data_IF_272210133218
#
_entry.id   IF_272210133218
#
_cell.length_a   1.000
_cell.length_b   1.000
_cell.length_c   1.000
_cell.angle_alpha   90.00
_cell.angle_beta   90.00
_cell.angle_gamma   90.00
#
_symmetry.space_group_name_H-M   'P 1'
#
loop_
_entity.id
_entity.type
_entity.pdbx_description
1 polymer ?
#
# COMPACT_ATOMS: atom_id res chain seq x y z
N UNK A 1 4.27 27.24 -10.66
CA UNK A 1 3.78 26.75 -9.62
C UNK A 1 3.49 25.10 -9.18
N UNK A 2 4.36 24.81 -8.21
CA UNK A 2 4.60 23.39 -7.65
C UNK A 2 2.82 22.87 -7.45
N UNK A 3 2.62 21.67 -7.59
CA UNK A 3 1.01 21.30 -7.17
C UNK A 3 1.32 20.89 -6.23
N UNK A 4 0.62 21.17 -4.80
CA UNK A 4 0.70 20.23 -3.63
C UNK A 4 0.97 18.69 -3.62
N UNK A 5 1.21 18.05 -2.94
CA UNK A 5 1.40 16.43 -2.64
C UNK A 5 -0.03 16.05 -2.99
N UNK A 6 -1.01 16.65 -2.57
CA UNK A 6 -2.72 15.91 -2.21
C UNK A 6 -2.89 16.25 -3.65
N UNK A 7 -2.60 17.14 -4.64
CA UNK A 7 -3.36 17.67 -5.66
C UNK A 7 -2.49 17.15 -6.95
N UNK A 8 -1.23 16.68 -6.53
CA UNK A 8 -0.67 15.00 -7.45
C UNK A 8 -1.47 13.86 -7.26
N UNK A 9 -1.75 13.25 -6.26
CA UNK A 9 -2.18 12.37 -5.90
C UNK A 9 -3.44 12.36 -6.44
N UNK A 10 -4.09 13.08 -6.34
CA UNK A 10 -5.75 12.86 -6.70
C UNK A 10 -5.77 12.82 -8.42
N UNK A 11 -4.45 13.99 -9.22
CA UNK A 11 -4.43 13.70 -10.67
C UNK A 11 -3.59 12.57 -10.55
N UNK A 12 -2.97 11.88 -10.08
CA UNK A 12 -2.21 10.38 -10.42
C UNK A 12 -3.51 9.48 -10.76
N UNK A 13 -4.52 9.84 -9.49
CA UNK A 13 -5.35 8.48 -9.26
C UNK A 13 -6.34 8.84 -10.48
N UNK A 14 -6.80 9.60 -10.30
CA UNK A 14 -7.97 10.00 -11.81
C UNK A 14 -6.93 9.41 -13.02
N UNK A 15 -5.76 9.52 -13.64
CA UNK A 15 -4.95 9.06 -14.72
C UNK A 15 -5.28 7.88 -14.71
N UNK A 16 -4.52 7.18 -13.28
CA UNK A 16 -4.79 5.46 -13.66
C UNK A 16 -6.01 5.03 -13.63
N UNK A 17 -7.15 5.37 -12.80
CA UNK A 17 -8.48 4.65 -13.47
C UNK A 17 -8.69 4.88 -14.64
N UNK A 18 -8.60 6.28 -15.31
CA UNK A 18 -8.91 5.97 -16.85
C UNK A 18 -7.75 4.81 -17.98
N UNK A 19 -6.89 5.17 -17.29
CA UNK A 19 -5.76 4.29 -18.41
C UNK A 19 -6.08 2.88 -17.96
N UNK A 20 -6.34 2.07 -16.84
CA UNK A 20 -5.70 1.02 -16.24
C UNK A 20 -7.18 0.34 -15.80
N UNK A 21 -8.66 1.34 -15.30
CA UNK A 21 -9.42 0.28 -14.86
C UNK A 21 -10.62 0.15 -15.68
N UNK A 22 -11.46 -1.18 -15.34
CA UNK A 22 -12.59 -1.24 -16.41
C UNK A 22 -13.70 -0.20 -15.78
N UNK A 23 -13.36 0.35 -14.88
CA UNK A 23 -14.68 1.42 -14.15
C UNK A 23 -15.39 2.29 -15.27
N UNK A 24 -16.33 2.56 -15.13
CA UNK A 24 -17.12 3.87 -15.58
C UNK A 24 -16.78 4.86 -14.70
N UNK A 25 -17.01 5.95 -15.44
CA UNK A 25 -17.02 7.36 -14.54
C UNK A 25 -17.42 7.56 -13.42
N UNK A 26 -18.67 6.89 -13.46
CA UNK A 26 -19.62 7.15 -12.14
C UNK A 26 -19.17 6.08 -11.28
N UNK A 27 -18.85 4.93 -11.49
CA UNK A 27 -18.30 3.91 -10.54
C UNK A 27 -17.11 4.54 -9.75
N UNK A 28 -15.60 4.92 -10.76
CA UNK A 28 -14.78 5.40 -9.79
C UNK A 28 -14.95 6.71 -9.30
N UNK A 29 -15.69 7.44 -9.23
CA UNK A 29 -16.08 9.30 -8.85
C UNK A 29 -16.22 8.54 -7.36
N UNK A 30 -17.46 7.33 -7.02
CA UNK A 30 -17.66 7.00 -5.68
C UNK A 30 -15.79 6.42 -4.90
N UNK A 31 -15.12 5.93 -5.22
CA UNK A 31 -13.48 6.30 -5.03
C UNK A 31 -13.00 7.23 -4.68
N UNK A 32 -12.40 8.22 -5.45
CA UNK A 32 -12.44 9.59 -5.44
C UNK A 32 -13.42 10.54 -4.49
N UNK A 33 -14.46 10.39 -4.45
CA UNK A 33 -15.34 11.23 -2.88
C UNK A 33 -15.15 10.42 -1.85
N UNK A 34 -14.80 9.08 -1.49
CA UNK A 34 -14.28 8.82 -0.59
C UNK A 34 -13.02 9.23 0.05
N UNK A 35 -12.41 9.24 -0.72
CA UNK A 35 -10.65 9.98 -0.66
C UNK A 35 -10.81 11.43 -0.32
N UNK A 36 -11.48 11.78 -1.28
CA UNK A 36 -11.37 13.64 -0.53
C UNK A 36 -12.19 13.59 0.75
N UNK A 37 -12.77 12.80 0.87
CA UNK A 37 -14.15 12.88 2.44
C UNK A 37 -13.18 12.45 3.39
N UNK A 38 -12.25 11.27 3.17
CA UNK A 38 -11.16 10.89 4.68
C UNK A 38 -10.44 11.94 4.47
N UNK A 39 -9.73 12.68 3.66
CA UNK A 39 -8.64 13.88 3.70
C UNK A 39 -7.37 13.00 4.03
N UNK A 40 -7.08 12.17 3.59
CA UNK A 40 -5.79 11.52 3.59
C UNK A 40 -5.85 10.39 4.86
N UNK A 41 -6.46 9.97 5.84
CA UNK A 41 -7.20 8.97 6.65
C UNK A 41 -7.45 8.01 5.73
N UNK A 42 -5.67 7.08 5.64
CA UNK A 42 -6.28 5.79 4.82
C UNK A 42 -7.00 5.28 5.65
N UNK A 43 -7.44 4.63 6.46
CA UNK A 43 -7.80 4.05 7.77
C UNK A 43 -8.57 2.90 7.13
N UNK A 44 -9.76 3.70 6.39
CA UNK A 44 -10.76 3.22 5.80
C UNK A 44 -10.67 2.09 4.43
N UNK A 45 -9.47 2.44 3.72
CA UNK A 45 -8.67 1.67 2.81
C UNK A 45 -7.88 0.54 3.14
N UNK A 46 -7.20 0.37 4.63
CA UNK A 46 -6.93 -0.39 5.00
C UNK A 46 -7.45 -1.35 5.75
N UNK A 47 -8.69 -1.09 6.73
CA UNK A 47 -9.96 -1.82 6.83
C UNK A 47 -10.08 -2.79 5.58
N UNK A 48 -10.37 -2.25 4.77
CA UNK A 48 -10.61 -2.85 3.24
C UNK A 48 -10.09 -3.95 2.88
N UNK A 49 -8.66 -3.25 2.90
CA UNK A 49 -7.80 -4.51 2.11
C UNK A 49 -7.32 -5.79 3.15
N UNK A 50 -7.88 -5.16 4.51
CA UNK A 50 -7.95 -6.74 5.85
C UNK A 50 -9.08 -7.68 5.34
N UNK A 51 -10.04 -7.08 5.16
CA UNK A 51 -11.36 -7.87 4.47
C UNK A 51 -10.94 -8.59 3.50
N UNK A 52 -10.25 -7.95 2.36
CA UNK A 52 -10.03 -8.95 1.15
C UNK A 52 -8.66 -9.78 1.04
N UNK A 53 -7.94 -9.46 2.28
CA UNK A 53 -6.66 -10.61 2.64
C UNK A 53 -7.62 -11.70 3.41
N UNK A 54 -8.49 -10.83 4.71
CA UNK A 54 -9.09 -12.56 5.39
C UNK A 54 -10.04 -12.94 4.79
N UNK A 55 -10.65 -12.73 3.68
CA UNK A 55 -11.48 -13.40 3.06
C UNK A 55 -13.34 -13.33 3.82
N UNK A 56 -13.10 -13.09 4.94
CA UNK A 56 -14.56 -12.96 5.93
C UNK A 56 -14.83 -11.49 7.01
N UNK A 57 -15.88 -10.96 6.39
CA UNK A 57 -15.94 -9.82 6.98
C UNK A 57 -16.70 -8.62 6.61
N UNK A 58 -17.29 -7.61 7.25
CA UNK A 58 -18.18 -6.41 7.02
C UNK A 58 -17.43 -5.27 7.56
N UNK A 59 -16.86 -4.11 7.25
CA UNK A 59 -17.07 -3.29 8.10
C UNK A 59 -17.56 -1.96 7.88
N UNK A 60 -18.23 -1.29 8.34
CA UNK A 60 -18.45 -0.11 8.86
C UNK A 60 -17.98 0.96 8.95
N UNK A 61 -17.78 2.48 8.30
CA UNK A 61 -17.10 3.55 8.80
C UNK A 61 -18.65 4.63 9.02
N UNK A 62 -18.28 5.61 9.77
CA UNK A 62 -19.37 6.41 10.33
C UNK A 62 -19.32 7.95 10.54
N UNK A 63 -18.85 8.86 9.61
CA UNK A 63 -19.14 9.76 10.53
C UNK A 63 -20.11 10.98 10.24
N UNK A 64 -20.10 12.39 10.44
CA UNK A 64 -20.84 13.37 10.41
C UNK A 64 -21.57 13.86 8.76
N UNK A 65 -20.81 13.37 8.29
CA UNK A 65 -20.53 13.66 6.66
C UNK A 65 -20.84 12.33 5.48
N UNK A 66 -20.37 11.08 6.04
CA UNK A 66 -19.94 10.30 5.22
C UNK A 66 -20.43 9.20 5.81
N UNK A 67 -20.93 7.89 5.44
CA UNK A 67 -21.05 6.51 5.43
C UNK A 67 -19.97 5.15 4.51
N UNK A 68 -19.44 4.62 5.19
CA UNK A 68 -19.12 3.32 4.03
C UNK A 68 -19.39 2.27 4.77
N UNK A 69 -20.03 1.27 4.07
CA UNK A 69 -19.59 -0.21 4.53
C UNK A 69 -19.11 -1.13 3.20
N UNK A 70 -18.23 -2.11 3.49
CA UNK A 70 -17.66 -2.61 2.48
C UNK A 70 -18.02 -4.09 3.41
N UNK A 71 -18.46 -5.04 2.12
CA UNK A 71 -18.62 -6.47 2.80
C UNK A 71 -19.04 -7.75 1.87
N UNK A 72 -18.47 -8.94 1.61
CA UNK A 72 -18.28 -9.73 0.80
C UNK A 72 -19.36 -10.59 1.28
N UNK A 73 -20.20 -10.51 -0.13
CA UNK A 73 -21.75 -10.82 -0.86
C UNK A 73 -21.13 -12.35 -2.00
N UNK A 74 -21.31 -13.72 -0.72
CA UNK A 74 -21.22 -15.07 -2.19
C UNK A 74 -19.91 -14.68 -3.55
N UNK A 75 -18.65 -14.33 -2.85
CA UNK A 75 -17.60 -14.64 -3.61
C UNK A 75 -17.26 -13.02 -4.51
N UNK A 76 -18.48 -12.03 -4.23
CA UNK A 76 -18.11 -10.74 -4.84
C UNK A 76 -18.07 -10.00 -3.52
N UNK A 77 -17.64 -8.54 -3.62
CA UNK A 77 -17.43 -7.66 -2.98
C UNK A 77 -18.62 -6.31 -3.06
N UNK A 78 -18.93 -5.96 -2.00
CA UNK A 78 -19.99 -4.78 -2.55
C UNK A 78 -19.54 -3.61 -1.40
N UNK A 79 -18.60 -2.36 -1.98
CA UNK A 79 -18.79 -0.83 -1.47
C UNK A 79 -20.33 -0.07 -1.58
N UNK A 80 -20.80 0.24 -0.37
CA UNK A 80 -21.76 0.89 -0.51
C UNK A 80 -21.48 2.29 0.33
N UNK A 81 -21.42 3.56 0.22
CA UNK A 81 -21.20 5.14 0.52
C UNK A 81 -22.23 5.85 0.53
N UNK A 82 -22.39 6.93 1.35
CA UNK A 82 -23.42 8.19 0.69
C UNK A 82 -22.89 8.52 -1.07
N UNK A 83 -21.79 8.31 -1.55
CA UNK A 83 -21.79 8.64 -3.26
C UNK A 83 -22.12 7.63 -4.03
N UNK A 84 -22.91 6.74 -3.76
CA UNK A 84 -23.46 5.41 -4.36
C UNK A 84 -22.99 4.18 -3.84
N UNK A 85 -22.88 3.06 -4.70
CA UNK A 85 -22.64 1.48 -4.50
C UNK A 85 -21.75 0.80 -5.91
N UNK A 86 -20.49 0.22 -5.68
CA UNK A 86 -19.67 -0.27 -6.67
C UNK A 86 -19.39 -1.92 -6.27
N UNK A 87 -20.05 -2.99 -7.21
CA UNK A 87 -20.11 -4.56 -6.61
C UNK A 87 -19.02 -4.52 -7.80
N UNK A 88 -17.85 -5.41 -7.35
CA UNK A 88 -16.72 -5.90 -7.99
C UNK A 88 -16.21 -7.32 -7.33
N UNK A 89 -15.23 -7.94 -8.36
CA UNK A 89 -14.94 -9.08 -8.17
C UNK A 89 -13.69 -8.80 -6.90
N UNK A 90 -13.12 -9.55 -5.72
CA UNK A 90 -11.82 -10.24 -5.47
C UNK A 90 -10.89 -9.38 -5.81
N UNK A 91 -10.54 -9.30 -7.14
CA UNK A 91 -8.95 -9.04 -7.95
C UNK A 91 -9.29 -7.56 -8.68
N UNK A 92 -10.37 -7.14 -8.66
CA UNK A 92 -10.49 -5.80 -8.93
C UNK A 92 -11.03 -4.76 -7.89
N UNK A 93 -11.37 -5.31 -6.89
CA UNK A 93 -10.97 -4.19 -5.31
C UNK A 93 -9.46 -4.55 -4.81
N UNK A 94 -9.18 -5.18 -4.95
CA UNK A 94 -7.59 -5.31 -4.35
C UNK A 94 -6.90 -5.03 -5.44
N UNK A 95 -6.81 -4.83 -6.55
CA UNK A 95 -5.97 -3.90 -7.48
C UNK A 95 -6.53 -2.33 -6.91
N UNK A 96 -7.27 -1.89 -7.24
CA UNK A 96 -8.26 -0.68 -7.03
C UNK A 96 -7.83 -0.01 -5.22
N UNK A 97 -7.79 -0.74 -4.70
CA UNK A 97 -7.36 -0.44 -2.82
C UNK A 97 -6.22 -0.38 -2.59
N UNK A 98 -5.37 -1.08 -3.21
CA UNK A 98 -3.64 -1.46 -3.33
C UNK A 98 -3.13 -0.07 -3.98
N UNK A 99 -3.97 0.47 -4.98
CA UNK A 99 -3.18 1.30 -5.91
C UNK A 99 -3.36 3.17 -4.92
N UNK A 100 -4.87 2.82 -4.51
CA UNK A 100 -5.45 4.08 -3.64
C UNK A 100 -4.12 4.24 -2.53
N UNK A 101 -3.69 2.71 -2.03
CA UNK A 101 -3.10 3.12 -0.56
C UNK A 101 -1.58 3.20 -0.99
N UNK A 102 -1.25 2.74 -2.35
CA UNK A 102 0.19 3.26 -2.71
C UNK A 102 0.28 4.65 -3.53
N UNK A 103 -0.71 5.81 -4.00
CA UNK A 103 -0.39 6.95 -4.46
C UNK A 103 -0.67 7.63 -3.13
N UNK A 104 -1.65 7.09 -2.26
CA UNK A 104 -1.82 8.35 -1.44
C UNK A 104 -1.45 7.84 -0.25
N UNK A 105 -0.72 6.98 0.26
CA UNK A 105 0.35 7.23 1.33
C UNK A 105 1.37 7.93 1.17
N UNK A 106 1.50 8.26 2.75
CA UNK A 106 2.57 9.39 3.13
C UNK A 106 3.98 8.62 2.71
N UNK A 107 5.41 8.67 2.14
CA UNK A 107 6.43 8.04 1.40
C UNK A 107 7.54 8.64 2.95
N UNK A 108 8.06 8.14 3.64
CA UNK A 108 9.05 8.25 4.84
C UNK A 108 10.10 8.69 3.75
N UNK A 109 11.15 9.20 4.06
CA UNK A 109 12.23 9.58 3.65
C UNK A 109 13.47 8.22 4.28
N UNK A 110 14.39 8.32 3.45
CA UNK A 110 15.81 7.80 4.27
C UNK A 110 15.66 7.61 5.20
N UNK A 111 16.60 6.47 6.25
CA UNK A 111 16.88 6.51 7.46
C UNK A 111 15.98 7.07 8.33
N UNK A 112 14.39 7.11 8.23
CA UNK A 112 13.30 6.88 8.82
C UNK A 112 13.38 5.51 9.55
N UNK A 113 13.01 5.23 11.41
CA UNK A 113 12.84 4.43 11.71
C UNK A 113 11.72 3.96 11.65
N UNK A 114 11.19 3.00 11.93
CA UNK A 114 9.36 2.31 11.94
C UNK A 114 9.38 1.29 12.68
N UNK A 115 8.39 1.51 13.59
CA UNK A 115 8.04 -0.29 14.05
C UNK A 115 7.19 -0.79 12.99
N UNK A 116 7.31 -2.28 12.69
CA UNK A 116 6.07 -2.59 11.78
C UNK A 116 5.18 -3.84 12.96
N UNK A 117 4.14 -3.78 11.78
CA UNK A 117 3.45 -4.53 12.66
C UNK A 117 3.76 -5.98 12.73
N UNK A 118 4.25 -7.21 13.90
CA UNK A 118 4.60 -8.62 13.49
C UNK A 118 3.84 -9.18 13.04
N UNK A 119 2.51 -8.90 12.87
CA UNK A 119 1.31 -9.56 11.51
C UNK A 119 1.78 -10.29 10.30
N UNK A 120 2.59 -9.22 9.87
CA UNK A 120 3.10 -9.06 8.16
C UNK A 120 4.00 -9.86 7.92
N UNK A 121 5.30 -10.23 9.36
CA UNK A 121 6.25 -10.92 9.23
C UNK A 121 6.59 -12.38 10.51
N UNK A 122 5.18 -12.86 10.83
CA UNK A 122 5.04 -13.81 11.25
C UNK A 122 5.97 -15.35 10.82
N UNK A 123 5.92 -15.13 9.43
CA UNK A 123 6.31 -16.69 9.03
C UNK A 123 7.69 -16.65 8.70
N UNK A 124 8.26 -15.23 8.44
CA UNK A 124 9.81 -14.78 8.09
C UNK A 124 10.71 -14.60 9.17
N UNK A 125 10.16 -14.26 10.65
CA UNK A 125 10.96 -14.34 11.85
C UNK A 125 10.21 -14.60 13.00
N UNK A 126 11.44 -15.65 14.06
CA UNK A 126 11.63 -16.03 14.88
C UNK A 126 10.81 -14.54 15.82
N UNK A 127 9.61 -14.21 15.85
CA UNK A 127 9.16 -13.32 17.06
C UNK A 127 7.90 -13.70 17.64
N UNK A 128 7.63 -12.99 18.99
CA UNK A 128 6.35 -13.42 19.95
C UNK A 128 5.48 -12.95 18.90
N UNK A 129 4.06 -13.40 19.03
CA UNK A 129 2.60 -12.11 18.76
C UNK A 129 2.58 -10.83 19.21
N UNK A 130 3.23 -10.18 20.18
CA UNK A 130 2.93 -8.96 20.34
C UNK A 130 4.08 -8.17 20.09
N UNK A 131 5.35 -8.43 19.56
CA UNK A 131 6.26 -8.22 19.56
C UNK A 131 6.57 -6.95 17.71
N UNK A 132 6.71 -5.80 18.08
CA UNK A 132 7.13 -5.03 16.82
C UNK A 132 8.73 -5.47 16.49
N UNK A 133 8.88 -5.02 14.57
CA UNK A 133 10.10 -5.32 14.36
C UNK A 133 10.23 -3.73 14.06
N UNK A 134 11.51 -3.34 14.47
CA UNK A 134 12.35 -1.98 14.44
C UNK A 134 12.91 -1.90 13.38
N UNK A 135 12.47 -1.27 12.73
CA UNK A 135 13.44 -1.33 10.45
C UNK A 135 14.03 0.18 10.53
N UNK A 136 15.19 0.29 10.16
CA UNK A 136 15.62 1.97 9.84
C UNK A 136 15.39 1.55 8.50
N UNK A 137 14.75 2.35 7.53
CA UNK A 137 14.20 2.86 5.95
C UNK A 137 15.58 2.80 5.16
N UNK A 138 15.94 2.10 4.48
CA UNK A 138 17.51 1.88 3.73
C UNK A 138 16.72 2.23 1.81
N UNK A 139 15.98 1.85 1.37
CA UNK A 139 15.36 2.15 0.23
C UNK A 139 13.97 2.57 0.49
N UNK A 140 13.70 2.84 -1.14
CA UNK A 140 12.05 2.99 -1.59
C UNK A 140 11.93 2.72 -3.06
N UNK A 141 10.91 1.96 -3.42
CA UNK A 141 10.42 1.82 -4.74
C UNK A 141 11.80 0.75 -5.39
N UNK A 142 11.90 -0.37 -4.98
CA UNK A 142 12.67 -1.20 -4.96
C UNK A 142 12.25 -2.36 -6.21
N UNK A 143 12.41 -1.82 -7.29
CA UNK A 143 11.76 -3.04 -8.32
C UNK A 143 11.82 -4.76 -8.14
N UNK A 144 11.08 -5.30 -7.98
CA UNK A 144 11.07 -6.84 -7.69
C UNK A 144 10.51 -7.53 -9.19
N UNK A 145 9.41 -7.12 -10.03
CA UNK A 145 9.57 -7.75 -11.12
C UNK A 145 9.34 -6.56 -12.21
N UNK A 146 8.76 -7.17 -13.19
CA UNK A 146 8.28 -6.21 -14.44
C UNK A 146 7.24 -5.49 -14.02
N UNK A 147 6.35 -5.77 -13.33
CA UNK A 147 5.19 -5.56 -12.83
C UNK A 147 4.74 -4.53 -11.08
N UNK A 148 5.96 -5.34 -10.48
CA UNK A 148 5.72 -5.31 -8.83
C UNK A 148 7.49 -4.33 -8.49
N UNK A 149 6.80 -3.86 -7.57
CA UNK A 149 8.28 -3.10 -6.39
C UNK A 149 7.80 -2.96 -4.90
N UNK A 150 8.67 -3.01 -4.16
CA UNK A 150 8.55 -2.98 -2.77
C UNK A 150 8.37 -1.61 -2.36
N UNK A 151 7.76 -1.52 -1.98
CA UNK A 151 7.62 -0.38 -1.45
C UNK A 151 8.96 0.87 -0.21
N UNK A 152 9.55 -0.04 0.50
CA UNK A 152 10.00 0.11 0.78
C UNK A 152 11.05 -1.41 1.44
N UNK A 153 12.37 -1.34 1.71
CA UNK A 153 13.24 -2.43 2.32
C UNK A 153 14.24 -1.59 3.29
N UNK A 154 14.05 -2.02 4.41
CA UNK A 154 15.03 -1.80 5.63
C UNK A 154 15.93 -2.78 6.05
N UNK A 155 16.51 -2.05 7.18
CA UNK A 155 17.72 -3.14 7.61
C UNK A 155 17.04 -3.05 9.52
N UNK A 156 16.80 -4.22 9.76
CA UNK A 156 16.44 -4.66 11.70
C UNK A 156 17.62 -3.99 12.42
N UNK A 157 16.73 -2.74 12.95
CA UNK A 157 17.35 -2.10 14.31
C UNK A 157 17.71 -3.42 15.56
N UNK A 158 18.34 -2.93 15.82
CA UNK A 158 19.78 -2.07 16.30
C UNK A 158 20.73 -3.16 15.47
N UNK A 159 20.61 -4.19 14.70
CA UNK A 159 21.74 -5.46 14.10
C UNK A 159 22.11 -4.84 13.51
N UNK A 160 21.39 -4.02 11.98
CA UNK A 160 21.75 -3.61 10.70
C UNK A 160 22.35 -4.66 9.76
N UNK A 161 22.91 -4.63 9.03
CA UNK A 161 23.35 -5.47 8.10
C UNK A 161 25.03 -5.74 8.31
N UNK A 162 24.80 -7.15 9.28
CA UNK A 162 26.30 -7.84 9.89
C UNK A 162 26.89 -8.30 8.63
N UNK A 163 26.47 -8.89 7.32
CA UNK A 163 26.92 -9.37 6.53
C UNK A 163 27.01 -11.18 6.37
N UNK A 164 26.39 -11.55 7.62
CA UNK A 164 26.19 -13.14 7.94
C UNK A 164 25.02 -13.52 7.52
N UNK A 165 23.40 -12.45 7.59
CA UNK A 165 22.50 -12.78 7.90
C UNK A 165 21.82 -12.25 7.26
N UNK A 166 20.77 -12.21 6.09
CA UNK A 166 19.97 -10.95 5.84
C UNK A 166 19.00 -10.55 6.75
N UNK A 167 19.14 -9.22 7.62
CA UNK A 167 18.67 -8.63 8.40
C UNK A 167 17.85 -7.35 7.11
N UNK A 168 17.49 -7.53 6.09
CA UNK A 168 16.92 -6.44 5.36
C UNK A 168 15.14 -7.19 5.16
N UNK A 169 14.59 -6.25 5.27
CA UNK A 169 13.10 -6.37 5.20
C UNK A 169 12.26 -5.79 4.20
N UNK A 170 11.51 -6.36 3.29
CA UNK A 170 11.12 -5.04 2.49
C UNK A 170 9.48 -5.18 2.86
N UNK A 171 8.72 -4.22 2.94
CA UNK A 171 7.22 -4.13 3.13
C UNK A 171 6.73 -2.70 2.70
N UNK A 172 5.50 -2.74 3.10
CA UNK A 172 4.80 -1.60 2.10
C UNK A 172 4.14 -0.48 3.53
N UNK A 173 3.77 0.35 3.25
CA UNK A 173 3.25 1.39 4.09
C UNK A 173 2.48 0.83 5.05
N UNK A 174 1.44 -0.12 4.92
CA UNK A 174 0.20 -0.78 5.53
C UNK A 174 0.80 -1.62 6.88
N UNK A 175 2.28 -1.86 6.56
CA UNK A 175 2.98 -2.90 7.59
C UNK A 175 3.37 -1.82 8.58
N UNK A 176 3.33 -0.60 8.26
CA UNK A 176 4.08 0.55 9.74
C UNK A 176 3.29 0.71 10.26
N UNK A 177 3.68 0.54 11.74
CA UNK A 177 2.45 0.74 13.04
C UNK A 177 2.90 2.18 13.68
N UNK A 178 4.08 2.09 13.23
CA UNK A 178 4.24 3.44 14.37
C UNK A 178 5.78 4.26 13.16
N UNK A 179 5.59 5.41 13.64
CA UNK A 179 6.94 6.06 12.93
C UNK A 179 8.01 6.36 14.19
N UNK A 180 9.09 6.13 14.68
CA UNK A 180 9.51 6.46 15.80
C UNK A 180 10.45 7.28 15.49
N UNK A 181 11.50 7.36 14.80
CA UNK A 181 12.08 8.72 14.39
C UNK A 181 12.27 9.07 12.60
N UNK A 182 11.61 10.01 11.97
CA UNK A 182 11.74 10.42 10.84
C UNK A 182 13.05 10.74 9.83
N UNK A 183 13.64 10.32 9.12
CA UNK A 183 14.83 10.47 8.47
C UNK A 183 14.71 11.92 8.29
N UNK A 184 15.99 12.96 7.12
CA UNK A 184 16.42 14.01 6.93
C UNK A 184 15.36 13.76 5.31
N UNK A 185 14.60 15.28 5.45
CA UNK A 185 13.35 15.22 3.93
C UNK A 185 13.90 16.82 3.74
N UNK A 186 13.89 17.03 2.42
CA UNK A 186 13.45 18.13 1.64
C UNK A 186 12.94 18.42 1.00
N UNK A 187 13.39 19.65 -0.11
CA UNK A 187 12.64 19.66 -1.05
C UNK A 187 13.33 18.87 -2.49
N UNK A 188 14.05 18.01 -2.04
CA UNK A 188 14.74 17.33 -3.37
C UNK A 188 14.30 16.03 -2.87
N UNK A 189 14.08 15.66 -1.96
CA UNK A 189 13.34 14.43 -1.32
C UNK A 189 12.06 14.24 -1.80
N UNK A 190 11.45 15.54 -1.55
CA UNK A 190 9.83 15.67 -1.91
C UNK A 190 9.72 15.05 -3.51
N UNK A 191 10.71 15.88 -3.95
CA UNK A 191 10.61 15.87 -5.66
C UNK A 191 11.09 14.87 -6.77
N UNK A 192 11.76 13.74 -6.11
CA UNK A 192 12.21 12.44 -5.96
C UNK A 192 10.97 11.76 -5.84
N UNK A 193 10.53 11.58 -4.70
CA UNK A 193 9.11 10.49 -4.33
C UNK A 193 8.04 10.94 -5.30
N UNK A 194 7.80 12.32 -5.79
CA UNK A 194 6.99 12.38 -6.81
C UNK A 194 7.03 11.99 -8.48
N UNK A 195 8.18 11.91 -8.51
CA UNK A 195 8.37 11.69 -9.83
C UNK A 195 8.46 9.68 -9.87
N UNK A 196 9.27 9.51 -8.93
CA UNK A 196 9.23 7.71 -8.73
C UNK A 196 7.56 7.15 -8.56
N UNK A 197 6.75 7.97 -8.08
CA UNK A 197 5.21 7.64 -7.76
C UNK A 197 4.68 7.54 -9.38
N UNK A 198 4.79 9.19 -9.73
CA UNK A 198 4.51 9.14 -11.05
C UNK A 198 5.22 8.29 -12.45
N UNK A 199 6.25 7.89 -12.32
CA UNK A 199 7.04 6.48 -12.79
C UNK A 199 6.24 5.25 -12.71
N UNK A 200 6.22 4.86 -11.56
CA UNK A 200 6.22 3.67 -11.80
C UNK A 200 4.47 3.25 -11.37
N UNK A 201 4.15 3.71 -10.65
CA UNK A 201 2.21 3.42 -10.61
C UNK A 201 1.49 3.95 -11.48
N UNK A 202 1.74 5.41 -12.37
CA UNK A 202 1.02 5.32 -13.36
C UNK A 202 1.81 5.53 -15.07
N UNK A 203 2.94 5.93 -15.34
CA UNK A 203 3.69 5.83 -16.33
C UNK A 203 3.79 4.59 -16.68
N UNK A 204 4.40 3.48 -16.05
CA UNK A 204 4.45 1.95 -15.90
C UNK A 204 3.43 1.46 -15.63
N UNK A 205 2.25 1.88 -14.39
CA UNK A 205 1.15 0.83 -14.44
C UNK A 205 1.39 -0.35 -12.95
N UNK A 206 2.91 -0.32 -12.84
CA UNK A 206 3.06 -1.55 -11.71
C UNK A 206 2.50 -0.99 -9.97
N UNK A 207 2.40 -2.07 -9.45
CA UNK A 207 2.03 -1.96 -8.61
C UNK A 207 2.78 -2.42 -7.25
N UNK A 208 3.17 -1.71 -6.52
CA UNK A 208 3.22 -2.43 -5.24
C UNK A 208 2.85 -3.97 -4.28
N UNK A 209 3.98 -4.64 -3.43
CA UNK A 209 3.93 -5.47 -3.08
C UNK A 209 2.37 -6.07 -2.38
N UNK A 210 2.38 -4.42 -2.00
CA UNK A 210 0.62 -5.04 -0.70
C UNK A 210 -0.55 -5.45 -1.73
N UNK A 211 -0.59 -5.40 -3.51
CA UNK A 211 -1.30 -6.21 -3.95
C UNK A 211 -1.59 -7.94 -3.79
N UNK A 212 -0.42 -8.29 -3.52
CA UNK A 212 -0.34 -9.69 -2.86
C UNK A 212 -0.95 -10.22 -1.97
N UNK A 213 -1.46 -11.39 -1.66
CA UNK A 213 -1.35 -11.66 -0.65
C UNK A 213 0.26 -12.54 0.02
N UNK A 214 0.51 -12.43 1.45
CA UNK A 214 1.35 -13.51 1.65
C UNK A 214 1.99 -14.39 0.99
N UNK A 215 0.84 -15.73 0.72
CA UNK A 215 0.77 -16.68 -0.13
C UNK A 215 1.06 -16.56 -1.79
N UNK A 216 0.93 -15.44 -2.22
CA UNK A 216 1.14 -15.42 -3.73
C UNK A 216 2.69 -14.68 -3.62
N UNK A 217 3.17 -13.63 -2.65
CA UNK A 217 4.23 -12.96 -2.45
C UNK A 217 5.98 -14.24 -2.44
N UNK A 218 5.03 -15.04 -1.33
CA UNK A 218 6.00 -16.18 -1.04
C UNK A 218 6.03 -17.30 -2.60
N UNK A 219 5.07 -17.34 -3.49
CA UNK A 219 5.60 -18.39 -4.60
C UNK A 219 6.16 -16.86 -5.58
N UNK A 220 6.05 -16.00 -5.80
CA UNK A 220 6.46 -15.34 -6.53
C UNK A 220 8.28 -15.02 -5.89
N UNK A 221 8.58 -15.26 -4.95
CA UNK A 221 9.58 -15.23 -4.40
C UNK A 221 10.33 -16.27 -4.93
N UNK A 222 10.07 -17.46 -4.92
CA UNK A 222 10.51 -18.68 -4.93
C UNK A 222 10.67 -19.06 -5.96
N UNK A 223 9.91 -18.36 -7.43
CA UNK A 223 10.28 -18.31 -8.70
C UNK A 223 11.28 -17.56 -9.09
N UNK A 224 11.82 -16.84 -8.44
CA UNK A 224 12.88 -15.96 -8.92
C UNK A 224 14.27 -16.81 -8.69
N UNK A 225 14.20 -17.17 -7.17
CA UNK A 225 15.14 -17.83 -6.72
C UNK A 225 15.64 -19.33 -7.93
N UNK A 226 14.55 -19.56 -8.07
CA UNK A 226 15.17 -20.96 -9.20
C UNK A 226 15.20 -20.69 -10.51
N UNK A 227 15.10 -19.04 -11.32
CA UNK A 227 15.53 -18.53 -12.67
C UNK A 227 17.42 -18.21 -12.35
N UNK A 228 17.24 -17.72 -11.18
CA UNK A 228 18.83 -17.32 -10.72
C UNK A 228 20.09 -18.62 -10.39
N UNK A 229 19.82 -19.82 -10.45
CA UNK A 229 20.43 -21.21 -10.91
C UNK A 229 20.17 -22.04 -11.92
#
# INVERSE_FOLDING_TARGET
MYLTVLESNHKFMIKWFEEYSNLSSNQYSIFLNIINSVQNDLSVFYKMNDILDNGNGEFTFNDEDMFVTFTEINGTYELSSSFGSVTLDYYAFKTIISKIIDIYSETYPLGTVVDLNSFYFKDLLPIEDNDSIRVVIMNRFTPFTDELFFYYTGVIYPVGNNGTNISMVNFSPIAIEKVVHEGYKDEQDTQFVGIEKKRLLIDMGMHSTSILTEEELSKVEESIVVREQ
#
